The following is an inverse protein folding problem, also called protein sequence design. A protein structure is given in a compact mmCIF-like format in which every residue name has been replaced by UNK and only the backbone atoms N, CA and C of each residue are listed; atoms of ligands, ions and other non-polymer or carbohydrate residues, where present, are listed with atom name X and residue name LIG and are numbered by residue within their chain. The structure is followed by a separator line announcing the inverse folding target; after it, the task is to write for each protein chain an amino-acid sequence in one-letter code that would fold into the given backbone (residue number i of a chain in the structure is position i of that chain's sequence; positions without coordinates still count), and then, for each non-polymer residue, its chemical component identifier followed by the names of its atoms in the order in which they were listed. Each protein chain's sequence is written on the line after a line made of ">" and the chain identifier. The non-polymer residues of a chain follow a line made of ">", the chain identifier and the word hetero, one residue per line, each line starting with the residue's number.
data_IF_920167888286
#
_entry.id   IF_920167888286
#
_cell.length_a   1.000
_cell.length_b   1.000
_cell.length_c   1.000
_cell.angle_alpha   90.00
_cell.angle_beta   90.00
_cell.angle_gamma   90.00
#
_symmetry.space_group_name_H-M   'P 1'
#
loop_
_entity.id
_entity.type
_entity.pdbx_description
1 polymer ?
#
# COMPACT_ATOMS: atom_id res chain seq x y z
N UNK A 1 6.96 -9.49 -9.33
CA UNK A 1 7.42 -8.89 -7.83
C UNK A 1 8.38 -7.91 -8.08
N UNK A 2 8.57 -6.83 -7.70
CA UNK A 2 9.23 -6.05 -7.50
C UNK A 2 10.59 -6.11 -7.06
N UNK A 3 11.95 -5.64 -7.84
CA UNK A 3 13.08 -6.36 -7.06
C UNK A 3 13.28 -4.59 -6.43
N UNK A 4 14.11 -5.15 -5.48
CA UNK A 4 14.92 -4.29 -4.32
C UNK A 4 15.53 -3.03 -5.04
N UNK A 5 15.98 -3.00 -5.78
CA UNK A 5 16.52 -1.92 -6.47
C UNK A 5 15.21 -0.65 -7.11
N UNK A 6 14.14 -1.52 -7.83
CA UNK A 6 13.31 -0.84 -8.22
C UNK A 6 12.97 0.62 -7.40
N UNK A 7 12.83 1.86 -8.05
CA UNK A 7 12.23 3.25 -7.37
C UNK A 7 10.90 2.85 -7.77
N UNK A 8 10.49 3.54 -6.79
CA UNK A 8 8.43 3.82 -6.72
C UNK A 8 8.02 4.43 -8.31
N UNK A 9 8.85 5.66 -8.81
CA UNK A 9 8.38 5.38 -9.95
C UNK A 9 8.77 4.65 -11.00
N UNK A 10 10.06 4.02 -11.11
CA UNK A 10 10.07 2.94 -12.22
C UNK A 10 8.92 1.69 -12.21
N UNK A 11 8.64 1.38 -10.79
CA UNK A 11 7.86 0.42 -10.43
C UNK A 11 6.10 1.42 -11.08
N UNK A 12 5.87 2.29 -10.95
CA UNK A 12 5.20 2.81 -11.28
C UNK A 12 4.31 2.91 -12.58
N UNK A 13 5.67 3.57 -13.41
CA UNK A 13 6.13 3.66 -14.98
C UNK A 13 6.15 2.16 -15.42
N UNK A 14 6.57 0.79 -15.07
CA UNK A 14 6.84 -0.59 -15.29
C UNK A 14 4.78 -0.70 -15.62
N UNK A 15 4.10 -0.87 -14.24
CA UNK A 15 2.72 -1.03 -14.44
C UNK A 15 1.74 -0.41 -15.12
N UNK A 16 1.89 1.29 -15.92
CA UNK A 16 1.30 2.21 -16.32
C UNK A 16 1.19 0.95 -17.87
N UNK A 17 2.74 0.87 -17.95
CA UNK A 17 3.02 0.30 -19.28
C UNK A 17 2.08 -1.32 -19.63
N UNK A 18 2.44 -1.92 -18.46
CA UNK A 18 1.39 -3.49 -18.66
C UNK A 18 -0.07 -2.92 -18.68
N UNK A 19 -0.67 -1.74 -18.88
CA UNK A 19 -2.01 -1.42 -19.17
C UNK A 19 -2.33 -1.97 -20.45
N UNK A 20 -1.27 -1.71 -21.54
CA UNK A 20 -1.48 -1.64 -22.54
C UNK A 20 -1.35 -3.05 -23.31
N UNK A 21 -0.34 -4.13 -22.41
CA UNK A 21 0.04 -5.24 -22.85
C UNK A 21 -0.99 -6.54 -22.45
N UNK A 22 -0.96 -5.93 -20.84
CA UNK A 22 -1.90 -7.20 -19.86
C UNK A 22 -2.95 -6.48 -18.85
N UNK A 23 -3.82 -5.89 -19.00
CA UNK A 23 -4.79 -4.97 -18.20
C UNK A 23 -5.03 -5.74 -17.07
N UNK A 24 -4.89 -7.02 -17.28
CA UNK A 24 -4.98 -7.96 -15.82
C UNK A 24 -3.85 -7.71 -14.68
N UNK A 25 -2.79 -8.33 -15.39
CA UNK A 25 -1.51 -8.07 -14.84
C UNK A 25 -1.71 -6.81 -14.13
N UNK A 26 -2.00 -5.37 -14.98
CA UNK A 26 -1.31 -4.15 -14.10
C UNK A 26 -1.96 -4.06 -13.20
N UNK A 27 -3.33 -4.20 -13.05
CA UNK A 27 -4.44 -4.19 -12.14
C UNK A 27 -3.79 -4.79 -11.02
N UNK A 28 -3.15 -6.30 -10.56
CA UNK A 28 -2.65 -6.62 -9.95
C UNK A 28 -1.47 -6.23 -9.48
N UNK A 29 -0.70 -5.76 -10.76
CA UNK A 29 0.45 -4.82 -9.87
C UNK A 29 0.48 -3.77 -9.32
N UNK A 30 -0.66 -2.90 -9.87
CA UNK A 30 -1.18 -2.20 -9.09
C UNK A 30 -1.33 -2.09 -7.20
N UNK A 31 -2.08 -2.98 -7.35
CA UNK A 31 -3.06 -3.43 -6.05
C UNK A 31 -1.46 -3.70 -4.77
N UNK A 32 -1.10 -4.68 -5.66
CA UNK A 32 0.17 -5.21 -5.21
C UNK A 32 1.09 -3.94 -4.67
N UNK A 33 1.27 -2.92 -5.46
CA UNK A 33 2.64 -1.70 -4.80
C UNK A 33 1.91 -0.92 -3.92
N UNK A 34 0.75 -0.67 -3.90
CA UNK A 34 -0.46 -0.36 -2.71
C UNK A 34 -0.17 -0.81 -1.44
N UNK A 35 -0.21 -1.94 -1.60
CA UNK A 35 -0.13 -3.00 -0.45
C UNK A 35 0.97 -2.97 -0.12
N UNK A 36 2.30 -3.16 -0.49
CA UNK A 36 3.97 -2.77 -0.33
C UNK A 36 3.87 -1.73 0.41
N UNK A 37 3.46 -0.28 -0.52
CA UNK A 37 3.59 0.97 0.01
C UNK A 37 3.11 1.37 1.65
N UNK A 38 2.12 0.87 1.85
CA UNK A 38 0.95 0.79 3.32
C UNK A 38 1.80 0.19 4.28
N UNK A 39 2.39 -1.19 4.16
CA UNK A 39 3.07 -1.54 4.90
C UNK A 39 4.30 -1.20 5.41
N UNK A 40 5.08 -1.01 4.16
CA UNK A 40 6.12 0.34 4.54
C UNK A 40 5.81 1.59 5.42
N UNK A 41 4.46 2.14 4.84
CA UNK A 41 4.49 3.07 5.93
C UNK A 41 4.25 2.72 7.47
N UNK A 42 3.19 1.81 7.69
CA UNK A 42 2.83 1.35 9.25
C UNK A 42 4.21 0.77 9.45
N UNK A 43 5.29 0.36 9.39
CA UNK A 43 6.33 -0.20 9.41
C UNK A 43 7.22 0.77 9.86
N UNK A 44 6.82 2.38 9.35
CA UNK A 44 8.17 3.24 9.67
C UNK A 44 7.30 4.45 10.28
N UNK A 45 6.01 4.42 10.63
CA UNK A 45 5.52 5.31 11.50
C UNK A 45 4.36 4.74 12.70
N UNK A 46 4.74 3.44 12.61
CA UNK A 46 4.00 2.72 13.78
C UNK A 46 5.24 3.08 15.27
N UNK A 47 4.25 2.88 16.43
CA UNK A 47 4.96 2.82 17.41
C UNK A 47 5.12 1.25 18.00
N UNK A 48 5.03 0.71 18.05
CA UNK A 48 5.58 -0.69 18.03
C UNK A 48 6.99 -1.08 17.68
N UNK A 49 7.95 -2.29 18.55
CA UNK A 49 8.98 -2.82 17.75
C UNK A 49 8.87 -3.36 16.28
N UNK A 50 9.47 -3.25 15.63
CA UNK A 50 9.44 -3.48 13.95
C UNK A 50 9.11 -5.15 13.89
N UNK A 51 9.75 -5.88 14.44
CA UNK A 51 9.27 -7.58 14.55
C UNK A 51 7.32 -7.92 15.01
N UNK A 52 6.96 -6.47 16.17
CA UNK A 52 5.43 -7.10 16.44
C UNK A 52 5.01 -6.51 15.26
N UNK A 53 5.33 -5.65 14.95
CA UNK A 53 4.48 -4.81 13.53
C UNK A 53 4.62 -5.85 12.37
N UNK A 54 5.73 -6.14 11.87
CA UNK A 54 5.97 -7.50 10.96
C UNK A 54 5.30 -8.53 11.53
N UNK A 55 4.89 -8.81 12.52
CA UNK A 55 4.19 -10.04 12.92
C UNK A 55 2.48 -9.62 12.82
N UNK A 56 2.30 -8.58 13.09
CA UNK A 56 0.71 -8.03 12.51
C UNK A 56 0.56 -8.04 11.14
N UNK A 57 1.76 -7.72 10.52
CA UNK A 57 1.14 -7.52 8.91
C UNK A 57 1.47 -9.07 8.37
N UNK A 58 2.30 -9.98 8.45
CA UNK A 58 2.27 -11.23 7.54
C UNK A 58 0.85 -11.56 7.85
N UNK A 59 0.06 -11.69 8.63
CA UNK A 59 -1.14 -11.92 8.63
C UNK A 59 -2.60 -11.12 7.72
N UNK A 60 -1.68 -10.29 7.33
CA UNK A 60 -2.80 -8.81 7.12
C UNK A 60 -3.13 -8.84 5.57
N UNK A 61 -3.95 -9.36 5.07
CA UNK A 61 -4.69 -9.37 4.02
C UNK A 61 -5.81 -8.33 3.32
N UNK A 62 -5.94 -7.49 2.55
CA UNK A 62 -6.94 -7.22 2.32
C UNK A 62 -7.03 -5.30 2.99
N UNK A 63 -8.09 -4.66 2.71
CA UNK A 63 -7.83 -3.19 2.52
C UNK A 63 -8.74 -3.00 3.87
N UNK A 64 -9.77 -3.65 4.28
CA UNK A 64 -9.72 -3.16 5.71
C UNK A 64 -8.77 -4.20 6.72
N UNK A 65 -8.38 -4.83 7.09
CA UNK A 65 -7.14 -5.44 7.71
C UNK A 65 -5.95 -4.60 7.98
N UNK A 66 -5.70 -3.80 6.53
CA UNK A 66 -4.84 -2.92 6.41
C UNK A 66 -5.09 -1.50 7.04
N UNK A 67 -6.42 -1.18 7.14
CA UNK A 67 -7.16 -0.42 7.93
C UNK A 67 -6.91 -0.57 9.38
N UNK A 68 -7.38 -1.56 9.45
CA UNK A 68 -7.13 -1.97 11.19
C UNK A 68 -5.84 -2.04 11.62
N UNK A 69 -4.40 -2.36 11.03
CA UNK A 69 -3.38 -2.23 11.52
C UNK A 69 -2.85 -1.04 11.51
N UNK A 70 -3.44 0.23 10.44
CA UNK A 70 -3.21 1.49 10.93
C UNK A 70 -3.61 1.67 11.70
N UNK A 71 -4.68 1.99 12.17
CA UNK A 71 -5.35 2.38 13.04
C UNK A 71 -4.70 2.12 14.73
N UNK A 72 -4.12 0.93 14.61
CA UNK A 72 -3.15 0.53 16.32
C UNK A 72 -2.06 1.01 15.94
N UNK A 73 -1.05 1.36 15.01
CA UNK A 73 0.02 1.45 15.23
C UNK A 73 0.13 2.97 14.97
N UNK A 74 -0.28 3.48 13.58
CA UNK A 74 -0.33 5.05 13.25
C UNK A 74 -0.69 5.86 13.57
N UNK A 75 -2.83 5.41 13.82
CA UNK A 75 -3.38 6.27 14.42
C UNK A 75 -3.28 6.98 15.81
N UNK A 76 -3.14 6.07 16.56
CA UNK A 76 -2.95 6.08 17.51
C UNK A 76 -1.49 6.30 18.39
N UNK A 77 -0.94 7.14 17.54
CA UNK A 77 0.45 7.51 17.99
C UNK A 77 0.48 9.25 18.21
N UNK A 78 0.10 9.63 19.19
CA UNK A 78 0.43 10.80 19.77
C UNK A 78 1.31 11.47 19.35
N UNK A 79 2.64 11.15 18.76
CA UNK A 79 3.84 11.72 18.74
C UNK A 79 3.43 12.31 17.55
N UNK A 80 3.02 12.06 16.28
CA UNK A 80 2.47 11.92 15.12
C UNK A 80 1.20 12.22 14.52
N UNK A 81 0.52 13.38 14.35
CA UNK A 81 -0.44 13.81 14.22
C UNK A 81 -0.88 13.32 12.42
N UNK A 82 -1.12 11.64 12.27
CA UNK A 82 -1.75 11.13 10.75
C UNK A 82 -2.97 10.58 11.25
N UNK A 83 -3.69 11.50 10.21
CA UNK A 83 -5.11 10.52 10.00
C UNK A 83 -5.39 9.33 9.53
N UNK A 84 -6.21 8.71 9.90
CA UNK A 84 -6.89 7.20 9.51
C UNK A 84 -6.46 6.84 8.10
N UNK A 85 -6.29 5.64 7.82
CA UNK A 85 -5.98 5.57 6.43
C UNK A 85 -6.91 5.56 5.58
N UNK A 86 -8.27 5.51 5.61
CA UNK A 86 -9.45 5.92 4.92
C UNK A 86 -9.57 7.71 4.32
N UNK A 87 -8.89 8.74 5.45
CA UNK A 87 -8.84 9.82 5.25
C UNK A 87 -7.49 10.37 4.59
N UNK A 88 -6.55 9.56 4.58
CA UNK A 88 -4.99 9.36 3.84
C UNK A 88 -5.53 9.43 2.91
N UNK A 89 -6.21 7.99 2.04
CA UNK A 89 -6.22 7.82 0.93
C UNK A 89 -7.87 8.65 0.22
N UNK A 90 -7.53 9.54 -0.85
CA UNK A 90 -8.40 10.60 -1.02
C UNK A 90 -9.84 9.78 -1.95
N UNK A 91 -9.47 8.37 -2.52
CA UNK A 91 -10.43 7.74 -3.15
C UNK A 91 -10.68 6.45 -2.62
N UNK A 92 -10.69 6.24 -1.04
CA UNK A 92 -10.86 5.02 -0.42
C UNK A 92 -11.75 4.20 -1.32
N UNK A 93 -12.98 4.59 -1.59
CA UNK A 93 -14.18 3.70 -2.16
C UNK A 93 -13.41 2.99 -3.36
N UNK A 94 -12.65 4.20 -4.41
CA UNK A 94 -11.84 3.74 -5.69
C UNK A 94 -11.33 2.40 -5.40
N UNK A 95 -10.47 3.03 -4.05
CA UNK A 95 -9.36 1.30 -3.98
C UNK A 95 -9.85 0.16 -3.22
N UNK A 96 -11.18 0.34 -2.40
CA UNK A 96 -12.03 -0.43 -2.67
C UNK A 96 -12.18 -1.17 -3.69
N UNK A 97 -12.45 -0.87 -4.42
CA UNK A 97 -13.04 -1.52 -6.37
C UNK A 97 -11.89 -2.10 -6.73
N UNK A 98 -10.38 -1.36 -6.44
CA UNK A 98 -9.12 -1.92 -7.22
C UNK A 98 -8.89 -3.31 -6.43
N UNK A 99 -9.02 -3.48 -5.25
CA UNK A 99 -8.97 -4.68 -4.25
C UNK A 99 -9.62 -5.63 -4.87
N UNK A 100 -11.03 -5.48 -4.78
CA UNK A 100 -11.92 -6.39 -5.29
C UNK A 100 -11.96 -7.03 -6.59
N UNK A 101 -11.46 -6.10 -7.76
CA UNK A 101 -11.22 -6.83 -8.76
C UNK A 101 -9.79 -7.86 -8.74
N UNK A 102 -8.71 -6.89 -7.74
CA UNK A 102 -7.35 -7.98 -7.59
C UNK A 102 -7.81 -9.71 -6.77
N UNK A 103 -8.48 -9.55 -5.94
CA UNK A 103 -9.61 -10.17 -5.56
C UNK A 103 -10.29 -11.25 -6.63
N UNK A 104 -10.84 -11.32 -7.20
CA UNK A 104 -11.14 -11.67 -8.46
C UNK A 104 -10.33 -12.61 -9.01
N UNK A 105 -9.36 -11.40 -10.09
CA UNK A 105 -8.22 -12.10 -10.65
C UNK A 105 -7.53 -12.98 -10.30
N UNK A 106 -6.98 -13.20 -9.45
CA UNK A 106 -5.71 -14.00 -7.92
C UNK A 106 -6.52 -15.38 -7.98
N UNK A 107 -8.09 -15.37 -7.89
CA UNK A 107 -8.94 -16.41 -7.82
C UNK A 107 -9.27 -16.93 -9.14
N UNK A 108 -9.06 -16.36 -10.40
CA UNK A 108 -9.79 -16.97 -11.59
C UNK A 108 -10.72 -16.60 -12.10
N UNK A 109 -11.61 -15.86 -11.33
CA UNK A 109 -12.98 -15.82 -11.02
C UNK A 109 -13.54 -14.46 -12.03
N UNK A 110 -12.48 -14.15 -12.54
CA UNK A 110 -12.76 -12.43 -13.33
C UNK A 110 -11.73 -12.73 -14.72
N UNK A 111 -11.90 -12.02 -16.11
CA UNK A 111 -10.74 -11.23 -16.41
C UNK A 111 -11.35 -9.72 -16.82
N UNK A 112 -10.66 -9.09 -17.22
CA UNK A 112 -11.21 -7.61 -17.27
C UNK A 112 -10.50 -6.91 -18.69
N UNK A 113 -11.33 -6.21 -19.20
CA UNK A 113 -10.90 -5.29 -20.30
C UNK A 113 -9.63 -4.11 -19.59
N UNK A 114 -8.93 -3.08 -20.74
CA UNK A 114 -7.75 -2.06 -20.66
C UNK A 114 -8.44 -1.01 -19.71
N UNK A 115 -10.08 -0.71 -20.03
CA UNK A 115 -10.63 1.23 -19.79
C UNK A 115 -11.49 0.12 -18.40
N UNK A 116 -11.99 -0.73 -17.84
CA UNK A 116 -12.03 -1.22 -16.80
C UNK A 116 -11.02 -1.51 -15.93
N UNK A 117 -9.86 -1.95 -16.05
CA UNK A 117 -8.89 -2.03 -15.44
C UNK A 117 -7.91 -0.45 -15.48
N UNK A 118 -8.01 0.25 -16.65
CA UNK A 118 -7.85 1.27 -16.19
C UNK A 118 -7.95 2.39 -14.75
N UNK A 119 -9.04 2.42 -14.86
CA UNK A 119 -9.44 3.30 -13.28
C UNK A 119 -8.82 2.40 -12.07
N UNK A 120 -9.18 1.41 -12.00
CA UNK A 120 -8.89 0.95 -10.34
C UNK A 120 -6.98 0.67 -10.40
N UNK A 121 -6.34 0.46 -11.64
CA UNK A 121 -4.77 0.91 -11.15
C UNK A 121 -4.56 2.43 -11.25
N UNK A 122 -5.28 3.34 -12.02
CA UNK A 122 -5.58 5.31 -11.63
C UNK A 122 -5.55 5.12 -9.81
N UNK A 123 -6.84 4.16 -9.39
CA UNK A 123 -6.91 4.44 -7.92
C UNK A 123 -5.77 3.85 -7.31
N UNK A 124 -5.62 2.81 -7.64
CA UNK A 124 -4.42 1.93 -6.48
C UNK A 124 -3.36 3.01 -6.52
N UNK A 125 -2.56 3.65 -7.88
CA UNK A 125 -1.90 4.64 -8.34
C UNK A 125 -1.91 5.63 -6.95
N UNK A 126 -2.68 6.25 -7.02
CA UNK A 126 -3.16 7.28 -6.55
C UNK A 126 -3.36 7.42 -5.14
N UNK A 127 -3.75 6.07 -4.70
CA UNK A 127 -3.82 5.68 -3.09
C UNK A 127 -2.22 5.86 -2.66
N UNK A 128 -1.38 4.85 -3.42
CA UNK A 128 0.12 4.61 -3.52
C UNK A 128 0.67 6.17 -2.84
N UNK A 129 0.09 7.04 -3.81
CA UNK A 129 0.73 8.24 -3.83
C UNK A 129 0.35 9.34 -2.23
N UNK A 130 -0.97 8.89 -2.33
CA UNK A 130 -1.26 9.72 -1.03
C UNK A 130 -0.67 9.09 0.25
N UNK A 131 -0.41 8.17 0.40
CA UNK A 131 0.34 7.33 1.69
C UNK A 131 1.43 8.27 1.87
N UNK A 132 2.05 7.94 0.29
CA UNK A 132 3.54 8.36 0.00
C UNK A 132 3.95 10.03 0.86
N UNK A 133 3.23 10.42 0.03
CA UNK A 133 2.98 12.04 0.60
C UNK A 133 3.06 12.68 1.89
N UNK A 134 1.71 11.47 3.06
CA UNK A 134 1.61 11.61 4.77
C UNK A 134 3.08 11.20 5.10
N UNK A 135 3.86 9.96 4.53
CA UNK A 135 5.33 9.46 4.90
C UNK A 135 5.85 10.88 4.93
N UNK A 136 6.43 11.55 3.74
CA UNK A 136 6.93 12.29 3.17
C UNK A 136 6.89 13.63 4.02
N UNK A 137 6.01 13.93 4.52
CA UNK A 137 5.34 15.13 5.41
C UNK A 137 5.93 14.30 7.04
N UNK A 138 6.44 13.40 6.83
CA UNK A 138 6.68 12.60 8.20
C UNK A 138 8.31 12.60 8.67
N UNK A 139 8.87 13.26 7.56
CA UNK A 139 10.58 12.83 6.77
C UNK A 139 10.69 11.71 6.79
N UNK A 140 10.21 10.80 6.29
CA UNK A 140 9.95 9.13 6.10
C UNK A 140 10.34 9.18 4.54
N UNK A 141 11.43 8.37 4.23
CA UNK A 141 11.34 8.30 2.93
C UNK A 141 11.33 6.42 2.57
N UNK A 142 10.19 6.09 1.88
CA UNK A 142 9.65 4.68 1.84
C UNK A 142 9.90 3.67 0.74
N UNK A 143 10.93 4.50 0.51
CA UNK A 143 11.90 3.89 -0.80
C UNK A 143 13.51 3.30 -0.14
N UNK A 144 13.68 3.96 1.24
CA UNK A 144 14.98 4.03 1.77
C UNK A 144 14.95 2.89 2.68
N UNK A 145 16.55 2.47 3.66
CA UNK A 145 16.08 1.91 4.61
C UNK A 145 15.40 2.17 5.63
N UNK A 146 13.79 1.37 6.14
CA UNK A 146 12.98 2.25 7.12
C UNK A 146 13.72 2.31 8.72
N UNK A 147 13.03 3.24 9.10
CA UNK A 147 13.87 3.35 10.88
C UNK A 147 13.56 1.89 11.55
N UNK A 148 14.60 1.37 12.20
CA UNK A 148 14.36 0.08 13.04
C UNK A 148 14.14 0.50 14.56
N UNK A 149 12.76 0.40 14.95
CA UNK A 149 12.46 0.33 16.38
C UNK A 149 12.76 -1.35 17.05
N UNK A 150 13.26 -0.94 18.23
CA UNK A 150 13.22 -3.07 18.55
C UNK A 150 13.10 -2.65 20.41
N UNK A 151 12.45 -3.74 20.51
CA UNK A 151 12.29 -3.91 22.03
C UNK A 151 13.29 -3.55 22.87
N UNK A 152 13.22 -2.56 23.28
CA UNK A 152 13.32 -2.59 24.83
C UNK A 152 13.24 -3.59 25.71
N UNK A 153 13.91 -4.58 26.37
CA UNK A 153 14.23 -5.00 27.35
C UNK A 153 14.04 -4.33 28.41
N UNK A 154 12.52 -4.75 28.90
CA UNK A 154 12.48 -4.58 29.93
C UNK A 154 12.97 -5.10 31.65
#
# INVERSE_FOLDING_TARGET
>A
MFLVQDSSSSREERIKHFLAEDASLSALLAVIHFEWTVRRAIIALGTSPNVVVRAKLAKCHGLAKYKDVWKDEVFLNDQRKVERLSEVVKNWEGLGRAFRLRHRLVHGATSCGTDYARERVHWALNATYDVRTVCAGNDINLDARLPVRRCTKV
#
